data_IF_248530463057
#
_entry.id   IF_248530463057
#
_cell.length_a   1.000
_cell.length_b   1.000
_cell.length_c   1.000
_cell.angle_alpha   90.00
_cell.angle_beta   90.00
_cell.angle_gamma   90.00
#
_symmetry.space_group_name_H-M   'P 1'
#
loop_
_entity.id
_entity.type
_entity.pdbx_description
1 polymer ?
#
# COMPACT_ATOMS: atom_id res chain seq x y z
N UNK A 1 1.01 11.16 -58.11
CA UNK A 1 3.03 11.13 -57.91
C UNK A 1 3.26 12.28 -56.35
N UNK A 2 3.03 13.37 -56.37
CA UNK A 2 3.35 14.58 -55.68
C UNK A 2 2.34 14.55 -54.46
N UNK A 3 1.19 13.82 -54.74
CA UNK A 3 -0.19 13.81 -53.68
C UNK A 3 0.62 12.52 -52.38
N UNK A 4 0.64 11.97 -53.33
CA UNK A 4 1.16 10.35 -52.08
C UNK A 4 2.27 10.73 -51.25
N UNK A 5 3.09 11.50 -51.79
CA UNK A 5 4.36 11.92 -51.30
C UNK A 5 4.14 12.88 -49.91
N UNK A 6 3.31 13.37 -50.13
CA UNK A 6 2.57 14.33 -49.19
C UNK A 6 1.78 13.83 -48.08
N UNK A 7 1.25 13.16 -48.19
CA UNK A 7 0.44 12.24 -47.51
C UNK A 7 1.20 10.96 -46.57
N UNK A 8 2.04 10.55 -47.01
CA UNK A 8 2.94 9.56 -46.60
C UNK A 8 3.82 10.17 -45.54
N UNK A 9 4.26 11.33 -45.59
CA UNK A 9 4.74 12.67 -44.45
C UNK A 9 4.35 12.98 -43.77
N UNK A 10 2.40 13.53 -44.24
CA UNK A 10 1.87 13.33 -42.78
C UNK A 10 1.71 12.34 -42.08
N UNK A 11 1.39 11.08 -42.72
CA UNK A 11 1.66 9.99 -41.72
C UNK A 11 2.42 10.06 -40.79
N UNK A 12 3.34 9.74 -41.28
CA UNK A 12 4.59 9.62 -40.44
C UNK A 12 5.65 10.53 -39.61
N UNK A 13 5.05 12.06 -39.45
CA UNK A 13 5.02 13.05 -38.76
C UNK A 13 4.13 12.81 -37.71
N UNK A 14 2.75 12.37 -37.45
CA UNK A 14 1.69 11.97 -36.59
C UNK A 14 1.99 10.76 -36.09
N UNK A 15 2.93 10.15 -36.81
CA UNK A 15 3.32 8.42 -36.09
C UNK A 15 4.41 8.53 -34.65
N UNK A 16 5.57 9.89 -35.14
CA UNK A 16 6.79 10.41 -34.32
C UNK A 16 6.09 11.23 -33.36
N UNK A 17 4.93 12.16 -33.39
CA UNK A 17 4.63 12.77 -32.63
C UNK A 17 3.61 11.73 -31.35
N UNK A 18 3.27 10.47 -31.85
CA UNK A 18 2.19 9.70 -30.87
C UNK A 18 3.05 8.90 -30.00
N UNK A 19 4.49 8.83 -29.87
CA UNK A 19 5.72 7.90 -29.38
C UNK A 19 6.14 9.02 -28.09
N UNK A 20 5.47 9.52 -27.46
CA UNK A 20 5.80 9.68 -25.68
C UNK A 20 6.15 8.69 -25.37
N UNK A 21 7.74 9.10 -25.28
CA UNK A 21 8.38 7.45 -24.13
C UNK A 21 7.38 7.93 -23.06
N UNK A 22 7.02 7.11 -22.31
CA UNK A 22 6.81 7.43 -20.82
C UNK A 22 7.68 7.54 -20.42
N UNK A 23 8.30 8.93 -20.03
CA UNK A 23 9.62 8.40 -18.55
C UNK A 23 9.10 7.78 -17.28
N UNK A 24 9.66 6.57 -17.46
CA UNK A 24 9.64 5.63 -16.24
C UNK A 24 10.13 6.60 -14.81
N UNK A 25 8.69 6.86 -14.13
CA UNK A 25 9.54 7.57 -12.96
C UNK A 25 10.27 6.18 -12.42
N UNK A 26 11.31 6.78 -11.58
CA UNK A 26 12.47 6.76 -11.27
C UNK A 26 12.16 6.08 -9.83
N UNK A 27 12.26 5.28 -9.41
CA UNK A 27 12.30 3.87 -8.07
C UNK A 27 12.58 4.84 -7.29
N UNK A 28 11.68 4.95 -5.85
CA UNK A 28 11.97 5.31 -5.11
C UNK A 28 12.88 4.64 -4.45
N UNK A 29 14.48 5.48 -3.60
CA UNK A 29 15.24 4.68 -3.53
C UNK A 29 14.84 4.63 -1.31
N UNK A 30 14.12 5.17 -1.33
CA UNK A 30 13.36 4.54 0.36
C UNK A 30 11.99 5.12 0.48
N UNK A 31 11.06 4.28 1.16
CA UNK A 31 9.59 4.26 0.94
C UNK A 31 9.54 4.28 2.82
N UNK A 32 8.78 5.57 3.19
CA UNK A 32 8.41 5.22 5.05
C UNK A 32 7.30 5.34 4.71
N UNK A 33 6.39 4.03 5.24
CA UNK A 33 5.50 3.95 5.46
C UNK A 33 5.21 4.38 7.37
N UNK A 34 4.13 4.91 7.50
CA UNK A 34 3.89 5.94 9.09
C UNK A 34 2.12 5.59 9.12
N UNK A 35 2.00 4.62 10.07
CA UNK A 35 0.46 3.95 10.17
C UNK A 35 0.17 4.27 11.53
N UNK A 36 -0.33 5.26 12.34
CA UNK A 36 -0.95 5.78 13.10
C UNK A 36 -2.05 5.22 13.62
N UNK A 37 -2.11 4.10 14.52
CA UNK A 37 -3.41 3.50 15.16
C UNK A 37 -4.22 4.34 15.87
N UNK A 38 -5.78 4.92 15.92
CA UNK A 38 -7.02 5.55 16.43
C UNK A 38 -7.09 6.80 15.98
N UNK A 39 -5.82 7.41 15.33
CA UNK A 39 -6.24 8.78 14.97
C UNK A 39 -6.98 8.83 14.06
N UNK A 40 -8.17 9.81 14.77
CA UNK A 40 -8.99 10.11 14.25
C UNK A 40 -8.49 11.56 13.48
N UNK A 41 -9.17 11.55 12.30
CA UNK A 41 -9.53 12.68 10.94
C UNK A 41 -9.77 13.89 11.42
N UNK A 42 -10.72 13.96 12.27
CA UNK A 42 -11.03 15.29 12.65
C UNK A 42 -9.91 16.10 13.60
N UNK A 43 -9.31 15.33 14.60
CA UNK A 43 -8.33 15.55 15.74
C UNK A 43 -7.23 16.11 14.72
N UNK A 44 -6.95 15.54 13.22
CA UNK A 44 -5.73 16.73 12.51
C UNK A 44 -6.62 17.90 12.30
N UNK A 45 -7.59 18.47 11.79
CA UNK A 45 -8.54 20.06 11.80
C UNK A 45 -8.56 20.07 13.48
N UNK A 46 -8.92 19.97 14.50
CA UNK A 46 -9.27 20.16 15.37
C UNK A 46 -7.93 21.10 16.12
N UNK A 47 -6.82 20.14 15.94
CA UNK A 47 -5.46 20.78 16.82
C UNK A 47 -4.89 21.31 16.00
N UNK A 48 -5.02 21.90 14.65
CA UNK A 48 -4.37 22.62 13.11
C UNK A 48 -3.42 23.30 14.05
N UNK A 49 -4.10 24.32 15.27
CA UNK A 49 -3.34 25.48 15.15
C UNK A 49 -2.27 25.58 16.53
N UNK A 50 -2.33 24.22 16.39
CA UNK A 50 -1.24 23.99 17.87
C UNK A 50 -0.01 23.20 17.13
N UNK A 51 -0.38 22.79 16.17
CA UNK A 51 0.66 22.00 15.11
C UNK A 51 1.99 23.23 14.39
N UNK A 52 3.33 22.84 14.65
CA UNK A 52 4.38 23.63 14.16
C UNK A 52 4.00 23.57 12.31
N UNK A 53 5.15 24.41 11.81
CA UNK A 53 5.37 24.58 10.26
C UNK A 53 5.55 23.07 10.06
N UNK A 54 6.33 22.49 10.82
CA UNK A 54 7.37 21.01 10.13
C UNK A 54 5.80 19.71 10.57
N UNK A 55 6.09 18.63 10.47
CA UNK A 55 5.02 17.76 10.60
C UNK A 55 3.40 17.73 9.41
N UNK A 56 2.29 18.21 10.40
CA UNK A 56 1.22 17.71 9.41
C UNK A 56 0.85 18.64 8.62
N UNK A 57 1.02 20.17 9.00
CA UNK A 57 0.91 21.41 8.24
C UNK A 57 1.77 21.06 6.70
N UNK A 58 3.47 20.63 6.95
CA UNK A 58 4.05 20.12 5.68
C UNK A 58 3.46 18.92 4.72
N UNK A 59 2.92 18.40 5.42
CA UNK A 59 2.69 16.98 4.56
C UNK A 59 0.86 17.75 3.87
N UNK A 60 0.52 18.08 4.98
CA UNK A 60 -0.93 18.88 3.97
C UNK A 60 -0.42 19.99 2.56
N UNK A 61 0.41 20.92 2.95
CA UNK A 61 1.09 21.60 1.71
C UNK A 61 1.80 21.31 0.68
N UNK A 62 2.89 20.22 0.71
CA UNK A 62 3.76 19.64 0.01
C UNK A 62 3.07 18.46 -0.57
N UNK A 63 2.21 17.55 -0.14
CA UNK A 63 1.80 15.88 -0.47
C UNK A 63 0.97 15.94 -0.80
N UNK A 64 0.09 14.83 -1.06
CA UNK A 64 -1.49 14.70 -1.54
C UNK A 64 -2.66 13.90 -0.56
N UNK A 65 -3.31 14.46 -0.38
CA UNK A 65 -4.83 14.41 0.95
C UNK A 65 -5.67 13.66 0.32
N UNK A 66 -5.95 12.38 0.66
CA UNK A 66 -7.07 11.53 0.78
C UNK A 66 -7.51 11.99 1.53
N UNK A 67 -9.00 12.50 1.49
CA UNK A 67 -9.82 12.55 2.40
C UNK A 67 -11.28 12.01 2.64
N UNK A 68 -11.51 11.42 1.60
CA UNK A 68 -12.68 10.02 1.88
C UNK A 68 -11.75 8.44 1.04
N UNK A 69 -10.65 8.31 2.39
CA UNK A 69 -10.12 7.21 2.43
C UNK A 69 -11.15 5.87 3.32
N UNK A 70 -11.25 5.10 2.99
CA UNK A 70 -12.23 3.78 3.64
C UNK A 70 -12.32 2.59 3.70
N UNK A 71 -11.95 1.78 4.19
CA UNK A 71 -12.19 0.53 4.23
C UNK A 71 -13.53 -0.17 4.13
N UNK A 72 -13.03 -1.15 2.71
CA UNK A 72 -14.47 -1.85 2.22
C UNK A 72 -15.08 -2.93 2.99
N UNK A 73 -14.43 -3.38 3.76
CA UNK A 73 -15.19 -4.29 4.86
C UNK A 73 -15.25 -3.82 6.85
N UNK A 74 -16.05 -4.87 7.17
CA UNK A 74 -16.76 -4.47 8.10
C UNK A 74 -15.80 -5.06 9.87
N UNK A 75 -15.22 -6.00 9.40
CA UNK A 75 -14.56 -5.70 10.51
C UNK A 75 -13.40 -5.93 10.74
N UNK A 76 -12.59 -4.17 10.69
CA UNK A 76 -11.75 -3.62 10.71
C UNK A 76 -10.84 -3.92 12.27
N UNK A 77 -9.66 -4.03 12.73
CA UNK A 77 -9.03 -4.83 13.48
C UNK A 77 -7.93 -4.41 13.26
N UNK A 78 -6.77 -4.27 13.85
CA UNK A 78 -5.26 -3.64 13.93
C UNK A 78 -4.80 -4.20 12.59
N UNK A 79 -4.56 -5.48 12.93
CA UNK A 79 -3.97 -6.53 11.71
C UNK A 79 -4.67 -6.80 10.70
N UNK A 80 -6.15 -7.06 10.34
CA UNK A 80 -6.89 -6.48 9.06
C UNK A 80 -6.25 -4.98 7.86
N UNK A 81 -6.58 -4.42 9.60
CA UNK A 81 -6.48 -2.46 8.81
C UNK A 81 -5.13 -2.31 8.21
N UNK A 82 -3.72 -3.19 8.90
CA UNK A 82 -2.73 -2.79 8.59
C UNK A 82 -2.13 -3.70 7.46
N UNK A 83 -2.57 -5.03 7.50
CA UNK A 83 -2.24 -5.68 6.46
C UNK A 83 -3.28 -5.24 4.71
N UNK A 84 -4.46 -4.95 5.12
CA UNK A 84 -4.86 -4.35 3.83
C UNK A 84 -4.55 -3.42 3.84
N UNK A 85 -3.86 -2.16 4.08
CA UNK A 85 -3.14 -0.82 3.49
C UNK A 85 -2.14 -1.09 3.14
N UNK A 86 -0.92 -2.18 3.51
CA UNK A 86 0.35 -2.87 2.81
C UNK A 86 0.37 -4.07 1.59
N UNK A 87 -0.74 -4.13 1.93
CA UNK A 87 -0.93 -5.33 0.51
C UNK A 87 -1.85 -4.68 -0.70
N UNK A 88 -3.18 -3.30 -0.09
CA UNK A 88 -3.81 -2.55 -1.37
C UNK A 88 -4.75 -3.76 -1.41
N UNK A 89 -5.22 -4.81 -0.56
CA UNK A 89 -6.28 -5.54 -0.89
C UNK A 89 -7.53 -6.08 1.04
N UNK A 90 -8.83 -6.62 0.59
CA UNK A 90 -8.93 -6.81 1.67
C UNK A 90 -8.76 -8.29 2.44
N UNK A 91 -9.12 -8.41 3.68
CA UNK A 91 -8.81 -9.73 4.46
C UNK A 91 -9.23 -10.66 3.70
N UNK A 92 -10.59 -10.78 2.49
CA UNK A 92 -10.49 -11.25 2.16
C UNK A 92 -9.52 -11.96 0.84
N UNK A 93 -8.99 -11.19 0.42
CA UNK A 93 -7.67 -11.84 -0.25
C UNK A 93 -6.38 -12.10 0.61
N UNK A 94 -6.42 -10.85 1.37
CA UNK A 94 -5.08 -11.59 1.83
C UNK A 94 -4.46 -12.27 3.18
N UNK A 95 -5.69 -12.37 3.49
CA UNK A 95 -5.78 -13.91 4.87
C UNK A 95 -6.41 -12.99 5.92
N UNK A 96 -5.57 -12.39 6.28
CA UNK A 96 -5.49 -11.52 7.53
C UNK A 96 -6.78 -10.82 7.90
N UNK A 97 -7.40 -11.95 8.75
CA UNK A 97 -9.27 -11.13 8.98
C UNK A 97 -8.37 -10.51 10.83
N UNK A 98 -8.10 -10.52 11.59
CA UNK A 98 -7.84 -10.06 12.93
C UNK A 98 -6.52 -10.12 13.19
N UNK A 99 -6.33 -9.45 14.32
CA UNK A 99 -5.22 -9.87 15.08
C UNK A 99 -5.62 -11.41 15.42
N UNK A 100 -6.79 -11.88 15.93
CA UNK A 100 -6.68 -13.78 15.63
C UNK A 100 -8.21 -14.20 15.51
N UNK A 101 -8.52 -15.30 14.86
CA UNK A 101 -9.15 -15.96 14.73
C UNK A 101 -9.51 -17.06 14.93
N UNK A 102 -10.80 -17.98 14.63
CA UNK A 102 -10.75 -19.12 14.91
C UNK A 102 -10.44 -19.96 13.81
N UNK A 103 -9.37 -20.97 13.93
CA UNK A 103 -9.58 -21.92 12.54
C UNK A 103 -10.24 -22.80 12.63
N UNK A 104 -10.69 -22.74 11.70
CA UNK A 104 -12.18 -23.54 11.05
C UNK A 104 -11.88 -25.46 11.22
N UNK A 105 -10.70 -25.40 10.74
CA UNK A 105 -9.67 -27.82 10.77
C UNK A 105 -9.58 -28.20 12.30
N UNK A 106 -8.85 -27.17 12.53
CA UNK A 106 -8.55 -27.12 14.15
C UNK A 106 -8.93 -27.12 15.43
N UNK A 107 -10.26 -26.19 14.98
CA UNK A 107 -10.96 -25.37 16.00
C UNK A 107 -10.19 -24.79 17.05
N UNK A 108 -8.95 -24.07 16.75
CA UNK A 108 -8.43 -23.34 17.86
C UNK A 108 -8.38 -21.80 17.74
N UNK A 109 -7.90 -21.45 18.72
CA UNK A 109 -7.64 -19.70 18.33
C UNK A 109 -6.29 -19.67 17.52
N UNK A 110 -5.81 -18.85 16.45
CA UNK A 110 -4.13 -18.95 16.54
C UNK A 110 -4.50 -17.49 15.70
N UNK A 111 -3.17 -16.78 15.93
CA UNK A 111 -2.83 -14.80 15.44
C UNK A 111 -2.36 -15.02 14.22
N UNK A 112 -2.36 -13.73 13.91
CA UNK A 112 -2.87 -13.41 12.30
C UNK A 112 -0.70 -13.69 11.97
N UNK A 113 0.09 -13.94 13.44
CA UNK A 113 1.48 -13.71 13.19
C UNK A 113 2.14 -15.56 13.71
N UNK A 114 0.85 -16.49 13.90
CA UNK A 114 1.32 -17.54 14.74
C UNK A 114 2.05 -18.35 13.85
N UNK A 115 3.67 -18.85 13.88
CA UNK A 115 3.90 -19.83 12.95
C UNK A 115 5.01 -20.74 14.02
N UNK A 116 4.61 -22.03 14.40
CA UNK A 116 5.43 -23.03 15.23
C UNK A 116 6.54 -23.23 14.61
N UNK A 117 6.18 -23.18 13.14
CA UNK A 117 7.68 -24.09 12.30
C UNK A 117 8.38 -23.36 12.30
N UNK A 118 8.19 -21.70 12.92
CA UNK A 118 9.86 -20.65 12.79
C UNK A 118 9.89 -20.12 14.13
N UNK A 119 10.95 -20.80 14.75
CA UNK A 119 11.41 -20.10 15.94
C UNK A 119 12.28 -18.91 15.83
N UNK A 120 12.26 -17.64 16.47
CA UNK A 120 12.68 -16.54 16.42
C UNK A 120 14.04 -16.98 17.38
N UNK A 121 15.17 -16.09 16.77
CA UNK A 121 16.49 -16.13 17.59
C UNK A 121 16.45 -15.24 18.64
N UNK A 122 17.25 -15.40 19.80
CA UNK A 122 16.62 -15.11 21.28
C UNK A 122 15.82 -14.74 21.91
N UNK A 123 14.61 -15.40 21.65
CA UNK A 123 12.97 -15.26 21.68
C UNK A 123 12.17 -16.48 21.90
N UNK A 124 11.49 -16.71 22.39
CA UNK A 124 10.56 -17.68 22.96
C UNK A 124 9.32 -17.45 22.27
N UNK A 125 9.30 -17.09 20.82
CA UNK A 125 8.06 -16.01 19.64
C UNK A 125 8.54 -17.24 19.19
N UNK A 126 7.24 -16.96 18.08
CA UNK A 126 7.32 -18.47 16.99
C UNK A 126 6.18 -17.25 16.13
N UNK A 127 6.93 -16.87 15.25
CA UNK A 127 6.28 -16.02 14.57
C UNK A 127 6.50 -15.60 12.91
N UNK A 128 6.04 -15.64 12.24
CA UNK A 128 6.44 -15.32 10.71
C UNK A 128 4.86 -14.40 9.79
N UNK A 129 4.75 -14.21 8.84
CA UNK A 129 4.05 -13.72 7.55
C UNK A 129 3.17 -15.06 6.93
N UNK A 130 3.06 -15.84 7.45
CA UNK A 130 2.44 -17.50 7.00
C UNK A 130 1.51 -17.47 6.70
N UNK A 131 0.29 -16.74 7.04
CA UNK A 131 -1.36 -16.11 7.13
C UNK A 131 -1.24 -15.03 6.23
N UNK A 132 -0.22 -14.42 5.66
CA UNK A 132 -0.32 -13.62 4.69
C UNK A 132 -0.51 -14.26 3.11
N UNK A 133 -1.60 -14.04 2.63
CA UNK A 133 -1.73 -14.40 0.97
C UNK A 133 -1.12 -13.97 0.11
N UNK A 134 -0.68 -12.55 -0.23
CA UNK A 134 -0.46 -11.70 -1.39
C UNK A 134 1.10 -11.02 -0.80
N UNK A 135 1.77 -10.25 -1.75
CA UNK A 135 2.53 -9.92 -1.73
C UNK A 135 2.43 -8.50 -0.97
N UNK A 136 3.58 -7.52 -0.19
CA UNK A 136 2.99 -6.35 0.10
C UNK A 136 3.89 -5.16 -0.38
N UNK A 137 3.77 -4.49 -0.68
CA UNK A 137 4.08 -3.19 -0.85
C UNK A 137 5.73 -3.00 -0.65
N UNK A 138 6.27 -3.86 0.57
CA UNK A 138 7.81 -4.31 0.83
C UNK A 138 7.98 -5.13 -0.50
N UNK A 139 7.17 -6.05 -0.63
CA UNK A 139 7.36 -7.22 -1.90
C UNK A 139 8.06 -6.40 -3.29
N UNK A 140 6.39 -5.55 -3.53
CA UNK A 140 6.97 -5.15 -4.70
C UNK A 140 7.61 -4.29 -5.07
N UNK A 141 8.13 -3.55 -4.19
CA UNK A 141 9.81 -2.55 -4.21
C UNK A 141 10.86 -3.27 -4.15
N UNK A 142 11.09 -4.12 -3.58
CA UNK A 142 11.72 -5.63 -3.80
C UNK A 142 11.70 -5.77 -5.37
N UNK A 143 11.00 -6.56 -5.83
CA UNK A 143 11.08 -6.60 -7.44
C UNK A 143 11.41 -5.74 -8.14
N UNK A 144 11.08 -4.25 -7.97
CA UNK A 144 10.76 -3.54 -9.16
C UNK A 144 12.34 -2.49 -8.84
N UNK A 145 13.38 -2.66 -7.36
CA UNK A 145 14.19 -2.28 -7.26
C UNK A 145 16.15 -3.07 -7.78
#
# INVERSE_FOLDING_TARGET
MMKDRILTSLIAAVVITGLRAQAVSPVPKLVIGLTIDQLRADYIEAFSSMYGERGFKRLFKEGRVYCNAEYDFINIDPASAVASIYTGTTPYYNGIVGTRWMDRNSLRIIKAVDDPAHMGIYTSESTSPQHLLVSTLSDELMVAT
#
